data_IF_657681015239
#
_entry.id   IF_657681015239
#
_cell.length_a   1.000
_cell.length_b   1.000
_cell.length_c   1.000
_cell.angle_alpha   90.00
_cell.angle_beta   90.00
_cell.angle_gamma   90.00
#
_symmetry.space_group_name_H-M   'P 1'
#
loop_
_entity.id
_entity.type
_entity.pdbx_description
1 polymer ?
#
# COMPACT_ATOMS: atom_id res chain seq x y z
N UNK A 1 -1.12 -18.24 -18.74
CA UNK A 1 -0.39 -17.17 -18.76
C UNK A 1 0.17 -16.84 -17.68
N UNK A 2 1.47 -16.13 -17.88
CA UNK A 2 1.89 -15.41 -17.06
C UNK A 2 1.16 -14.19 -16.96
N UNK A 3 0.66 -13.97 -15.05
CA UNK A 3 0.19 -12.83 -14.60
C UNK A 3 1.13 -12.15 -14.26
N UNK A 4 0.75 -10.67 -15.13
CA UNK A 4 1.99 -9.62 -15.09
C UNK A 4 2.11 -8.51 -13.54
N UNK A 5 2.88 -9.25 -12.88
CA UNK A 5 3.04 -8.56 -11.36
C UNK A 5 3.68 -6.90 -11.85
N UNK A 6 3.44 -6.46 -10.82
CA UNK A 6 4.22 -4.64 -10.69
C UNK A 6 4.80 -4.63 -9.43
N UNK A 7 5.57 -3.97 -9.48
CA UNK A 7 6.51 -3.86 -8.21
C UNK A 7 6.67 -2.21 -7.95
N UNK A 8 5.45 -1.63 -6.92
CA UNK A 8 5.85 -0.42 -6.62
C UNK A 8 6.14 -0.34 -4.86
N UNK A 9 7.01 0.36 -4.82
CA UNK A 9 7.73 1.23 -3.74
C UNK A 9 7.31 2.20 -3.47
N UNK A 10 7.10 2.38 -1.87
CA UNK A 10 6.13 3.47 -1.74
C UNK A 10 6.54 3.63 -0.15
N UNK A 11 6.74 5.40 0.30
CA UNK A 11 7.09 5.80 1.77
C UNK A 11 6.12 4.80 2.74
N UNK A 12 6.07 5.90 4.17
CA UNK A 12 4.79 5.83 5.15
C UNK A 12 3.87 6.58 4.90
N UNK A 13 4.26 7.70 4.06
CA UNK A 13 2.94 8.45 3.73
C UNK A 13 2.29 8.28 2.50
N UNK A 14 2.93 7.97 1.52
CA UNK A 14 2.24 7.39 0.42
C UNK A 14 1.27 6.39 0.72
N UNK A 15 2.09 4.99 1.56
CA UNK A 15 1.27 3.82 2.06
C UNK A 15 0.30 4.07 2.78
N UNK A 16 0.19 5.29 3.63
CA UNK A 16 -0.90 5.57 4.07
C UNK A 16 -2.10 6.39 3.36
N UNK A 17 -1.60 7.02 2.16
CA UNK A 17 -2.59 7.74 0.94
C UNK A 17 -3.23 6.62 0.37
N UNK A 18 -2.32 5.40 0.09
CA UNK A 18 -3.28 4.58 -0.62
C UNK A 18 -4.42 3.63 0.63
N UNK A 19 -4.07 3.56 1.43
CA UNK A 19 -4.91 2.43 2.70
C UNK A 19 -6.07 3.48 2.78
N UNK A 20 -6.19 4.91 3.22
CA UNK A 20 -7.13 6.28 2.88
C UNK A 20 -7.82 6.13 1.94
N UNK A 21 -7.06 6.26 0.97
CA UNK A 21 -7.81 6.01 -0.61
C UNK A 21 -8.94 4.77 -0.97
N UNK A 22 -8.21 3.68 -0.63
CA UNK A 22 -9.16 1.93 -0.39
C UNK A 22 -9.93 2.06 0.45
N UNK A 23 -9.71 2.36 1.73
CA UNK A 23 -10.69 2.49 2.73
C UNK A 23 -12.24 3.67 2.40
N UNK A 24 -11.68 4.81 1.82
CA UNK A 24 -13.03 5.62 1.14
C UNK A 24 -13.71 4.73 0.17
N UNK A 25 -13.06 4.30 -1.13
CA UNK A 25 -13.52 3.38 -2.21
C UNK A 25 -14.48 2.35 -1.55
N UNK A 26 -14.26 1.50 -0.37
CA UNK A 26 -14.67 0.85 0.42
C UNK A 26 -16.29 1.08 0.90
N UNK A 27 -15.90 2.06 1.63
CA UNK A 27 -17.09 2.96 1.99
C UNK A 27 -18.41 2.99 0.91
N UNK A 28 -18.06 3.37 0.13
CA UNK A 28 -18.51 4.39 -1.23
C UNK A 28 -19.62 2.87 -1.87
N UNK A 29 -18.60 1.82 -1.86
CA UNK A 29 -19.06 0.67 -2.35
C UNK A 29 -19.92 -0.38 -1.50
N UNK A 30 -19.85 0.09 -0.01
CA UNK A 30 -20.42 0.00 0.73
C UNK A 30 -21.75 0.12 0.91
N UNK A 31 -22.33 1.90 0.43
CA UNK A 31 -23.43 2.37 1.06
C UNK A 31 -23.64 2.46 -0.84
N UNK A 32 -23.34 1.94 -1.62
CA UNK A 32 -24.13 1.65 -2.67
C UNK A 32 -24.56 0.40 -3.24
N UNK A 33 -24.17 -0.88 -1.99
CA UNK A 33 -24.38 -1.95 -1.72
C UNK A 33 -24.07 -2.90 -2.93
N UNK A 34 -22.69 -2.37 -3.37
CA UNK A 34 -21.90 -3.21 -4.54
C UNK A 34 -20.95 -4.39 -3.52
N UNK A 35 -20.51 -4.84 -4.36
CA UNK A 35 -19.81 -5.98 -3.57
C UNK A 35 -18.32 -5.37 -3.56
N UNK A 36 -17.51 -5.51 -2.26
CA UNK A 36 -16.27 -5.31 -1.60
C UNK A 36 -14.98 -5.85 -1.94
N UNK A 37 -15.14 -7.14 -2.27
CA UNK A 37 -14.10 -8.67 -1.88
C UNK A 37 -12.95 -7.58 -2.71
N UNK A 38 -12.93 -7.41 -4.06
CA UNK A 38 -11.60 -6.75 -4.84
C UNK A 38 -10.78 -5.85 -4.00
N UNK A 39 -11.98 -4.56 -3.26
CA UNK A 39 -11.30 -3.54 -2.63
C UNK A 39 -10.38 -3.91 -1.30
N UNK A 40 -11.16 -5.00 -0.71
CA UNK A 40 -10.63 -5.38 0.67
C UNK A 40 -9.41 -6.69 0.33
N UNK A 41 -9.39 -7.30 -0.87
CA UNK A 41 -8.03 -8.09 -0.54
C UNK A 41 -7.34 -7.08 -1.19
N UNK A 42 -6.99 -5.71 -1.79
CA UNK A 42 -6.16 -5.03 -2.09
C UNK A 42 -5.75 -4.50 -0.69
N UNK A 43 -6.82 -3.62 0.21
CA UNK A 43 -6.49 -3.18 1.24
C UNK A 43 -6.05 -4.34 2.51
N UNK A 44 -6.07 -5.58 2.47
CA UNK A 44 -4.94 -6.44 3.00
C UNK A 44 -3.60 -6.79 2.45
N UNK A 45 -3.49 -6.58 1.22
CA UNK A 45 -2.30 -6.84 0.60
C UNK A 45 -1.41 -5.31 1.16
N UNK A 46 -2.08 -3.93 1.15
CA UNK A 46 -1.23 -2.80 1.58
C UNK A 46 -0.93 -2.66 3.01
N UNK A 47 -1.88 -3.60 3.96
CA UNK A 47 -1.87 -3.35 5.27
C UNK A 47 -0.52 -4.41 5.74
N UNK A 48 -0.59 -5.12 5.06
CA UNK A 48 0.66 -6.76 5.18
C UNK A 48 1.70 -6.61 4.91
N UNK A 49 2.04 -5.47 3.37
CA UNK A 49 2.94 -4.72 2.72
C UNK A 49 4.09 -4.73 3.66
N UNK A 50 5.65 -5.60 3.55
CA UNK A 50 6.64 -5.45 4.97
C UNK A 50 6.74 -3.72 4.53
N UNK A 51 7.51 -2.83 5.69
CA UNK A 51 8.33 -1.93 5.23
C UNK A 51 10.35 -2.13 5.41
N UNK A 52 10.05 -1.81 4.22
CA UNK A 52 11.57 -2.01 4.00
C UNK A 52 11.97 -1.17 4.48
N UNK A 53 12.81 -0.96 6.17
CA UNK A 53 13.93 0.56 6.55
C UNK A 53 15.06 0.53 5.92
N UNK A 54 14.82 1.37 4.74
CA UNK A 54 16.11 1.25 4.01
C UNK A 54 17.26 2.25 5.12
N UNK A 55 17.84 1.62 5.70
CA UNK A 55 19.48 2.07 6.37
C UNK A 55 19.96 3.02 5.66
N UNK A 56 19.86 4.23 6.11
CA UNK A 56 20.40 5.43 5.77
C UNK A 56 21.78 4.79 6.54
N UNK A 57 23.02 4.58 5.24
CA UNK A 57 24.54 4.70 5.70
C UNK A 57 24.50 6.09 6.09
N UNK A 58 24.83 6.31 7.10
CA UNK A 58 25.73 7.40 7.83
C UNK A 58 27.17 7.43 7.11
N UNK A 59 27.21 8.61 6.13
CA UNK A 59 28.41 9.14 5.93
C UNK A 59 29.42 9.86 6.75
N UNK A 60 29.62 9.08 7.64
CA UNK A 60 30.73 9.64 8.69
C UNK A 60 31.78 9.03 8.02
N UNK A 61 32.38 9.57 6.90
CA UNK A 61 33.78 9.73 6.27
C UNK A 61 34.70 10.24 7.17
N UNK A 62 35.30 9.96 8.39
CA UNK A 62 36.89 10.84 8.87
C UNK A 62 36.78 12.28 8.29
N UNK A 63 37.36 13.12 9.10
CA UNK A 63 37.51 14.74 9.25
C UNK A 63 39.36 14.39 10.05
#
# INVERSE_FOLDING_TARGET
>A
MKEEERILRMDHYEHGIVINALNALRNDLIGQQRPTDPVDDLLLKAIDAPYQKIKRRSHHAAR
#
